data_IF_391188368550
#
_entry.id   IF_391188368550
#
_cell.length_a   1.000
_cell.length_b   1.000
_cell.length_c   1.000
_cell.angle_alpha   90.00
_cell.angle_beta   90.00
_cell.angle_gamma   90.00
#
_symmetry.space_group_name_H-M   'P 1'
#
loop_
_entity.id
_entity.type
_entity.pdbx_description
1 polymer ?
#
# COMPACT_ATOMS: atom_id res chain seq x y z
N UNK A 1 -11.54 6.95 30.23
CA UNK A 1 -10.71 6.34 31.61
C UNK A 1 -10.06 5.22 31.07
N UNK A 2 -8.92 5.01 31.34
CA UNK A 2 -8.21 4.00 31.56
C UNK A 2 -8.31 2.77 32.62
N UNK A 3 -8.64 1.60 32.79
CA UNK A 3 -8.87 1.07 33.86
C UNK A 3 -7.66 0.38 34.25
N UNK A 4 -7.08 0.53 35.42
CA UNK A 4 -6.01 -0.27 35.63
C UNK A 4 -5.83 -1.86 35.65
N UNK A 5 -4.83 -2.39 34.88
CA UNK A 5 -4.87 -3.78 35.06
C UNK A 5 -4.21 -4.55 36.14
N UNK A 6 -5.08 -5.52 36.63
CA UNK A 6 -4.60 -6.03 38.18
C UNK A 6 -3.90 -7.32 37.63
N UNK A 7 -3.27 -7.59 36.55
CA UNK A 7 -2.22 -8.71 36.96
C UNK A 7 -1.65 -8.51 35.39
N UNK A 8 -0.07 -8.70 36.33
CA UNK A 8 1.44 -8.04 35.65
C UNK A 8 1.61 -9.78 34.89
N UNK A 9 1.01 -9.13 33.29
CA UNK A 9 1.44 -10.34 32.25
C UNK A 9 2.93 -10.32 32.33
N UNK A 10 3.63 -11.87 32.27
CA UNK A 10 5.09 -11.79 32.26
C UNK A 10 5.48 -11.46 31.01
N UNK A 11 6.39 -10.31 31.11
CA UNK A 11 7.20 -10.31 29.81
C UNK A 11 7.65 -11.32 28.94
N UNK A 12 7.47 -12.14 27.66
CA UNK A 12 8.43 -12.85 26.95
C UNK A 12 9.67 -12.53 27.53
N UNK A 13 10.47 -13.74 27.60
CA UNK A 13 12.03 -14.04 27.39
C UNK A 13 12.34 -13.73 26.43
N UNK A 14 13.35 -13.19 25.72
CA UNK A 14 13.74 -13.09 24.05
C UNK A 14 14.94 -14.14 24.10
N UNK A 15 14.77 -14.66 23.12
CA UNK A 15 15.92 -15.72 23.30
C UNK A 15 16.95 -14.98 22.00
N UNK A 16 18.05 -14.25 22.80
CA UNK A 16 19.09 -13.79 21.55
C UNK A 16 19.92 -15.19 21.26
N UNK A 17 19.48 -15.19 20.57
CA UNK A 17 19.91 -16.51 19.47
C UNK A 17 21.50 -15.86 18.42
N UNK A 18 22.77 -15.89 19.11
CA UNK A 18 23.60 -15.37 17.90
C UNK A 18 23.98 -16.43 16.93
N UNK A 19 23.71 -16.66 15.29
CA UNK A 19 23.81 -17.04 14.67
C UNK A 19 25.67 -17.55 14.44
N UNK A 20 25.75 -18.59 15.17
CA UNK A 20 27.59 -18.62 14.80
C UNK A 20 28.45 -18.88 13.68
N UNK A 21 27.37 -18.80 12.83
CA UNK A 21 27.49 -19.02 11.19
C UNK A 21 27.40 -17.70 10.72
N UNK A 22 26.84 -16.97 10.87
CA UNK A 22 27.03 -15.37 10.27
C UNK A 22 27.87 -14.67 10.31
N UNK A 23 28.58 -14.34 8.93
CA UNK A 23 29.78 -13.50 9.14
C UNK A 23 28.44 -12.63 8.32
N UNK A 24 28.56 -11.37 8.50
CA UNK A 24 28.08 -10.00 7.52
C UNK A 24 28.42 -9.81 6.56
N UNK A 25 29.72 -9.77 6.54
CA UNK A 25 30.62 -9.33 5.80
C UNK A 25 31.17 -10.32 4.52
N UNK A 26 31.08 -11.68 5.42
CA UNK A 26 31.13 -12.93 4.59
C UNK A 26 30.37 -13.24 3.29
N UNK A 27 28.73 -12.73 3.68
CA UNK A 27 27.32 -12.93 3.28
C UNK A 27 27.10 -11.73 2.24
N UNK A 28 27.79 -10.43 2.73
CA UNK A 28 27.56 -9.67 1.74
C UNK A 28 29.23 -9.89 0.57
N UNK A 29 30.17 -10.17 0.16
CA UNK A 29 31.00 -10.76 -0.47
C UNK A 29 30.20 -11.53 -1.37
N UNK A 30 29.78 -12.51 -1.17
CA UNK A 30 28.87 -13.53 -1.30
C UNK A 30 28.13 -13.29 -2.48
N UNK A 31 26.92 -12.03 -1.80
CA UNK A 31 25.82 -11.74 -2.44
C UNK A 31 26.02 -11.07 -3.50
N UNK A 32 27.40 -10.08 -3.48
CA UNK A 32 27.41 -9.19 -4.43
C UNK A 32 28.50 -9.80 -5.29
N UNK A 33 29.41 -10.83 -5.46
CA UNK A 33 30.12 -11.49 -5.99
C UNK A 33 29.77 -12.24 -6.57
N UNK A 34 28.22 -13.04 -6.49
CA UNK A 34 27.23 -13.56 -6.80
C UNK A 34 26.26 -12.86 -8.04
N UNK A 35 26.04 -11.66 -7.57
CA UNK A 35 25.61 -10.53 -8.51
C UNK A 35 26.06 -10.56 -9.55
N UNK A 36 27.60 -9.98 -9.17
CA UNK A 36 28.12 -9.78 -10.59
C UNK A 36 28.76 -10.94 -11.47
N UNK A 37 28.29 -12.03 -10.78
CA UNK A 37 28.95 -13.00 -11.89
C UNK A 37 27.60 -13.56 -12.85
N UNK A 38 26.10 -13.16 -12.16
CA UNK A 38 25.07 -13.18 -12.74
C UNK A 38 25.16 -12.18 -13.95
N UNK A 39 25.19 -11.17 -14.02
CA UNK A 39 25.28 -10.15 -14.65
C UNK A 39 26.63 -10.49 -15.44
N UNK A 40 27.77 -10.73 -15.20
CA UNK A 40 28.71 -11.29 -16.39
C UNK A 40 28.14 -12.29 -17.29
N UNK A 41 27.46 -13.78 -16.53
CA UNK A 41 26.91 -14.54 -17.54
C UNK A 41 25.69 -13.92 -18.30
N UNK A 42 25.00 -12.87 -18.12
CA UNK A 42 23.70 -12.68 -18.40
C UNK A 42 24.23 -11.55 -19.61
N UNK A 43 25.41 -11.22 -20.13
CA UNK A 43 26.36 -10.28 -21.18
C UNK A 43 25.69 -11.06 -22.32
N UNK A 44 24.53 -11.95 -22.31
CA UNK A 44 23.87 -12.34 -23.95
C UNK A 44 22.69 -11.15 -24.26
N UNK A 45 22.64 -10.24 -25.15
CA UNK A 45 21.78 -9.12 -25.58
C UNK A 45 20.39 -9.10 -25.33
N UNK A 46 19.55 -10.60 -24.82
CA UNK A 46 18.61 -10.58 -24.85
C UNK A 46 18.32 -10.84 -23.13
N UNK A 47 19.33 -10.60 -22.31
CA UNK A 47 19.01 -11.03 -20.51
C UNK A 47 18.91 -9.59 -20.10
N UNK A 48 19.89 -8.84 -21.15
CA UNK A 48 20.06 -7.13 -20.46
C UNK A 48 18.45 -6.53 -21.24
N UNK A 49 17.85 -7.01 -21.78
CA UNK A 49 15.84 -7.04 -21.65
C UNK A 49 15.54 -7.08 -20.57
N UNK A 50 15.61 -8.09 -20.24
CA UNK A 50 14.58 -8.68 -19.19
C UNK A 50 14.83 -8.03 -17.63
N UNK A 51 16.22 -7.53 -17.64
CA UNK A 51 16.13 -6.61 -16.25
C UNK A 51 16.19 -5.28 -16.31
N UNK A 52 15.99 -4.52 -17.58
CA UNK A 52 15.19 -3.23 -17.70
C UNK A 52 13.77 -3.46 -17.89
N UNK A 53 13.22 -4.65 -18.16
CA UNK A 53 11.75 -5.01 -17.97
C UNK A 53 11.15 -5.32 -16.42
N UNK A 54 11.90 -6.00 -15.77
CA UNK A 54 11.79 -5.96 -14.47
C UNK A 54 12.05 -4.23 -13.71
N UNK A 55 12.83 -3.47 -13.78
CA UNK A 55 12.76 -2.05 -13.20
C UNK A 55 11.76 -1.45 -13.28
N UNK A 56 11.27 -1.30 -15.22
CA UNK A 56 9.73 -0.94 -15.39
C UNK A 56 8.51 -1.27 -14.65
N UNK A 57 8.35 -2.94 -14.88
CA UNK A 57 7.23 -3.53 -13.80
C UNK A 57 7.33 -3.39 -12.53
N UNK A 58 8.31 -3.08 -11.87
CA UNK A 58 8.40 -2.37 -10.82
C UNK A 58 8.08 -1.09 -10.39
N UNK A 59 8.31 -0.22 -10.82
CA UNK A 59 7.86 1.28 -11.04
C UNK A 59 6.50 1.36 -11.27
N UNK A 60 5.57 0.79 -11.71
CA UNK A 60 4.54 0.54 -12.64
C UNK A 60 3.59 -0.09 -11.31
N UNK A 61 3.71 -0.86 -10.42
CA UNK A 61 3.66 -1.47 -9.08
C UNK A 61 3.71 -0.52 -8.18
N UNK A 62 4.29 0.35 -8.35
CA UNK A 62 4.37 1.42 -6.77
C UNK A 62 3.52 2.93 -7.87
N UNK A 63 3.01 2.71 -8.92
CA UNK A 63 2.26 4.30 -9.22
C UNK A 63 0.85 4.16 -9.14
N UNK A 64 0.01 2.83 -9.08
CA UNK A 64 -1.15 2.06 -9.31
C UNK A 64 -2.16 2.87 -8.07
N UNK A 65 -1.37 2.68 -6.31
CA UNK A 65 -2.30 2.86 -5.10
C UNK A 65 -3.08 4.20 -5.01
N UNK A 66 -3.06 5.17 -6.27
CA UNK A 66 -3.79 6.55 -6.03
C UNK A 66 -4.63 7.17 -6.77
N UNK A 67 -5.14 6.25 -8.28
CA UNK A 67 -5.63 7.08 -9.02
C UNK A 67 -7.36 6.60 -8.67
N UNK A 68 -7.74 5.39 -8.51
CA UNK A 68 -9.16 5.51 -8.03
C UNK A 68 -9.88 6.18 -7.25
N UNK A 69 -9.28 6.44 -6.33
CA UNK A 69 -9.69 7.39 -5.32
C UNK A 69 -9.75 8.79 -5.78
N UNK A 70 -8.97 9.22 -6.69
CA UNK A 70 -8.50 10.24 -7.73
C UNK A 70 -10.06 10.75 -8.65
N UNK A 71 -10.14 9.94 -9.43
CA UNK A 71 -11.24 9.58 -9.84
C UNK A 71 -12.59 9.60 -9.32
N UNK A 72 -12.98 9.05 -8.39
CA UNK A 72 -13.86 9.04 -7.69
C UNK A 72 -14.25 10.84 -7.24
N UNK A 73 -13.49 11.13 -6.81
CA UNK A 73 -13.25 12.80 -6.09
C UNK A 73 -13.87 13.79 -7.27
N UNK A 74 -13.06 13.39 -8.55
CA UNK A 74 -13.45 14.22 -9.44
C UNK A 74 -14.80 13.82 -10.19
N UNK A 75 -15.27 12.74 -10.21
CA UNK A 75 -16.92 12.15 -10.56
C UNK A 75 -17.48 13.01 -9.49
N UNK A 76 -17.80 12.54 -7.80
CA UNK A 76 -18.43 13.74 -7.08
C UNK A 76 -18.47 14.64 -7.47
N UNK A 77 -17.47 15.25 -7.51
CA UNK A 77 -17.22 17.06 -7.86
C UNK A 77 -17.72 17.55 -9.53
N UNK A 78 -17.84 16.87 -10.13
CA UNK A 78 -18.25 17.17 -11.44
C UNK A 78 -19.78 16.63 -11.72
N UNK A 79 -20.21 15.83 -10.77
CA UNK A 79 -21.29 15.84 -10.84
C UNK A 79 -22.56 16.42 -9.32
N UNK A 80 -21.53 16.88 -8.63
CA UNK A 80 -21.99 18.07 -7.82
C UNK A 80 -22.26 19.16 -8.10
N UNK A 81 -21.19 19.86 -8.78
CA UNK A 81 -21.02 21.22 -9.85
C UNK A 81 -22.26 21.34 -10.35
N UNK A 82 -22.03 20.04 -11.67
CA UNK A 82 -22.98 20.35 -12.67
C UNK A 82 -24.79 19.97 -12.40
N UNK A 83 -24.78 19.46 -10.90
CA UNK A 83 -26.30 18.84 -10.57
C UNK A 83 -26.31 20.35 -9.71
N UNK A 84 -25.61 21.22 -9.07
CA UNK A 84 -25.87 22.30 -8.46
C UNK A 84 -26.16 23.27 -9.66
N UNK A 85 -25.58 23.35 -11.03
CA UNK A 85 -26.29 24.59 -12.10
C UNK A 85 -27.32 24.04 -12.32
N UNK A 86 -28.40 22.98 -12.76
CA UNK A 86 -29.57 22.74 -12.93
C UNK A 86 -30.40 23.02 -12.17
N UNK A 87 -29.82 22.06 -10.76
CA UNK A 87 -31.42 22.07 -9.46
C UNK A 87 -30.59 23.08 -8.80
N UNK A 88 -30.06 24.18 -8.62
CA UNK A 88 -29.22 24.48 -7.43
C UNK A 88 -29.43 24.06 -6.08
N UNK A 89 -29.68 24.72 -4.87
CA UNK A 89 -29.59 24.24 -3.54
C UNK A 89 -30.28 22.72 -3.41
N UNK A 90 -30.90 22.71 -4.19
CA UNK A 90 -31.72 21.14 -4.03
C UNK A 90 -31.04 19.58 -3.97
N UNK A 91 -29.76 20.05 -4.67
CA UNK A 91 -28.95 18.65 -4.79
C UNK A 91 -27.79 19.03 -3.61
N UNK A 92 -27.62 19.55 -3.19
CA UNK A 92 -26.46 19.81 -1.53
C UNK A 92 -27.57 18.97 -0.91
N UNK A 93 -29.10 19.77 -0.61
CA UNK A 93 -30.01 19.25 0.54
C UNK A 93 -29.67 17.35 0.20
N UNK A 94 -30.33 17.55 -1.17
CA UNK A 94 -30.55 15.62 -1.22
C UNK A 94 -28.98 15.06 -0.86
N UNK A 95 -28.00 15.54 -1.22
CA UNK A 95 -26.25 14.87 -1.02
C UNK A 95 -26.36 14.91 0.48
N UNK A 96 -27.05 15.91 1.31
CA UNK A 96 -26.80 16.09 2.78
C UNK A 96 -27.29 14.99 3.16
N UNK A 97 -28.53 14.72 2.60
CA UNK A 97 -28.94 13.13 3.80
C UNK A 97 -28.66 12.28 2.93
N UNK A 98 -28.13 11.52 1.89
CA UNK A 98 -27.91 10.72 1.03
C UNK A 98 -26.54 10.22 1.40
N UNK A 99 -25.65 11.04 1.52
CA UNK A 99 -24.41 10.44 1.99
C UNK A 99 -24.12 10.18 3.68
N UNK A 100 -24.44 10.59 4.50
CA UNK A 100 -24.43 10.19 5.70
C UNK A 100 -25.41 8.61 5.88
N UNK A 101 -26.09 8.24 5.22
CA UNK A 101 -27.33 7.30 5.26
C UNK A 101 -25.91 6.00 4.26
N UNK A 102 -25.76 6.53 2.94
CA UNK A 102 -24.55 5.15 2.53
C UNK A 102 -23.54 4.90 3.69
N UNK A 103 -23.00 5.99 3.88
CA UNK A 103 -21.55 5.63 5.28
C UNK A 103 -22.60 4.99 6.57
N UNK A 104 -23.54 5.00 6.85
CA UNK A 104 -24.13 4.08 8.10
C UNK A 104 -24.20 3.03 7.65
N UNK A 105 -25.09 3.03 6.32
CA UNK A 105 -25.39 1.49 5.58
C UNK A 105 -23.72 0.89 5.55
N UNK A 106 -23.06 1.38 4.82
CA UNK A 106 -21.80 0.56 4.28
C UNK A 106 -21.21 0.59 5.84
N UNK A 107 -20.65 1.20 7.06
CA UNK A 107 -19.90 0.78 7.82
C UNK A 107 -20.83 -0.15 8.71
N UNK A 108 -22.00 -0.51 9.15
CA UNK A 108 -22.97 -1.84 9.60
C UNK A 108 -22.36 -3.02 8.78
N UNK A 109 -21.83 -3.09 7.46
CA UNK A 109 -21.87 -4.14 6.57
C UNK A 109 -20.66 -4.84 7.33
N UNK A 110 -19.44 -4.15 7.86
CA UNK A 110 -17.72 -3.74 7.75
C UNK A 110 -17.88 -4.41 9.36
N UNK A 111 -19.23 -4.03 10.33
CA UNK A 111 -19.39 -4.57 11.43
C UNK A 111 -19.54 -5.81 12.01
N UNK A 112 -20.19 -6.38 10.89
CA UNK A 112 -21.20 -7.90 11.20
C UNK A 112 -19.95 -8.67 10.38
#
# INVERSE_FOLDING_TARGET
MKFPSLSRIPKYKRFTFEPRYYDPVKEDIRNRTQRIKEELKVTSAHAHRAHIKSAFDRRERRQKSSDFMQLLLIVILLGAFGGWIIYGNVVLYIFMLVFPLYLYLRTRKFFQ
#
